data_IF_147119334331
#
_entry.id   IF_147119334331
#
_cell.length_a   1.000
_cell.length_b   1.000
_cell.length_c   1.000
_cell.angle_alpha   90.00
_cell.angle_beta   90.00
_cell.angle_gamma   90.00
#
_symmetry.space_group_name_H-M   'P 1'
#
loop_
_entity.id
_entity.type
_entity.pdbx_description
1 polymer ?
#
# COMPACT_ATOMS: atom_id res chain seq x y z
N UNK A 1 47.70 -14.23 2.27
CA UNK A 1 46.31 -13.99 1.63
C UNK A 1 45.76 -13.54 3.11
N UNK A 2 45.31 -12.32 2.50
CA UNK A 2 45.03 -11.29 3.79
C UNK A 2 43.32 -11.05 3.29
N UNK A 3 42.43 -11.39 4.50
CA UNK A 3 41.15 -11.53 4.57
C UNK A 3 40.57 -10.31 5.13
N UNK A 4 40.55 -9.27 3.85
CA UNK A 4 39.44 -8.03 4.70
C UNK A 4 38.12 -7.96 4.56
N UNK A 5 37.98 -8.70 6.02
CA UNK A 5 36.67 -7.97 6.57
C UNK A 5 36.60 -6.59 6.33
N UNK A 6 35.24 -6.73 5.18
CA UNK A 6 34.38 -5.77 5.14
C UNK A 6 33.33 -5.16 6.03
N UNK A 7 33.50 -4.75 7.06
CA UNK A 7 32.80 -4.17 7.73
C UNK A 7 32.01 -3.47 7.14
N UNK A 8 30.41 -3.37 7.43
CA UNK A 8 29.57 -2.95 6.57
C UNK A 8 29.07 -2.03 8.10
N UNK A 9 29.49 -1.01 8.49
CA UNK A 9 28.88 -0.14 9.29
C UNK A 9 27.68 0.62 9.01
N UNK A 10 26.79 0.24 9.49
CA UNK A 10 25.59 0.58 9.10
C UNK A 10 25.52 2.23 10.04
N UNK A 11 25.55 3.14 8.44
CA UNK A 11 25.72 4.55 8.88
C UNK A 11 24.30 4.80 9.79
N UNK A 12 24.44 5.24 10.81
CA UNK A 12 23.45 5.99 11.64
C UNK A 12 22.65 7.22 10.94
N UNK A 13 21.82 7.08 10.56
CA UNK A 13 20.80 8.53 9.59
C UNK A 13 20.59 9.11 11.12
N UNK A 14 21.22 10.42 10.72
CA UNK A 14 21.10 11.63 11.59
C UNK A 14 19.25 11.80 12.10
N UNK A 15 19.05 11.84 13.40
CA UNK A 15 17.63 11.82 13.83
C UNK A 15 16.75 13.17 13.16
N UNK A 16 17.75 13.91 12.11
CA UNK A 16 17.23 15.25 12.15
C UNK A 16 16.13 15.24 10.56
N UNK A 17 16.35 13.70 10.11
CA UNK A 17 15.76 13.24 8.92
C UNK A 17 14.21 12.35 9.10
N UNK A 18 13.63 12.55 10.02
CA UNK A 18 13.06 10.95 10.30
C UNK A 18 11.51 11.63 9.43
N UNK A 19 11.37 11.98 8.49
CA UNK A 19 9.54 12.72 8.11
C UNK A 19 8.88 11.58 8.15
N UNK A 20 7.49 12.10 7.87
CA UNK A 20 6.65 11.14 8.00
C UNK A 20 6.44 9.90 6.49
N UNK A 21 6.90 10.07 5.66
CA UNK A 21 7.48 9.17 4.69
C UNK A 21 8.25 7.85 5.22
N UNK A 22 9.36 8.39 5.98
CA UNK A 22 10.09 7.69 6.63
C UNK A 22 9.16 6.66 7.33
N UNK A 23 7.96 6.75 8.13
CA UNK A 23 7.50 6.24 8.80
C UNK A 23 6.03 5.24 8.32
N UNK A 24 5.43 6.02 6.91
CA UNK A 24 4.58 5.72 6.52
C UNK A 24 4.55 4.34 5.79
N UNK A 25 5.44 3.92 4.98
CA UNK A 25 5.55 2.16 5.22
C UNK A 25 5.23 1.32 6.38
N UNK A 26 5.96 1.99 7.27
CA UNK A 26 5.56 0.78 8.95
C UNK A 26 4.30 0.78 9.19
N UNK A 27 3.19 1.98 9.21
CA UNK A 27 2.48 2.31 9.43
C UNK A 27 1.00 1.22 8.25
N UNK A 28 1.51 1.19 7.11
CA UNK A 28 0.96 0.79 6.10
C UNK A 28 0.99 -1.04 6.21
N UNK A 29 2.28 -1.53 6.73
CA UNK A 29 2.56 -3.01 6.24
C UNK A 29 2.03 -3.10 7.72
N UNK A 30 1.67 -2.79 8.59
CA UNK A 30 2.01 -2.89 10.06
C UNK A 30 0.56 -2.52 11.18
N UNK A 31 0.40 -1.68 10.81
CA UNK A 31 -0.93 -1.15 11.41
C UNK A 31 -2.30 -0.87 10.65
N UNK A 32 -2.38 -0.18 9.06
CA UNK A 32 -3.73 -0.01 8.72
C UNK A 32 -4.24 -0.78 8.52
N UNK A 33 -3.82 -2.40 8.36
CA UNK A 33 -4.71 -3.39 8.01
C UNK A 33 -6.03 -3.61 8.82
N UNK A 34 -5.59 -3.00 10.05
CA UNK A 34 -6.59 -2.59 11.27
C UNK A 34 -7.55 -1.23 11.68
N UNK A 35 -6.41 -0.62 11.18
CA UNK A 35 -6.34 0.88 11.88
C UNK A 35 -6.39 1.68 10.77
N UNK A 36 -7.36 1.12 9.39
CA UNK A 36 -7.13 2.24 8.09
C UNK A 36 -8.76 2.23 7.66
N UNK A 37 -9.24 2.90 6.52
CA UNK A 37 -9.92 3.34 5.64
C UNK A 37 -11.34 1.71 5.94
N UNK A 38 -10.83 0.79 5.63
CA UNK A 38 -11.98 -0.55 5.86
C UNK A 38 -12.37 -1.08 6.95
N UNK A 39 -11.17 -0.81 8.18
CA UNK A 39 -11.57 -1.76 9.26
C UNK A 39 -10.46 -0.40 10.52
N UNK A 40 -11.38 0.03 11.33
CA UNK A 40 -10.70 1.26 12.47
C UNK A 40 -11.43 0.68 13.88
N UNK A 41 -10.20 -0.32 14.17
CA UNK A 41 -10.30 -0.99 15.70
C UNK A 41 -10.24 -0.31 16.50
N UNK A 42 -11.31 -0.15 17.53
CA UNK A 42 -11.00 1.21 18.65
C UNK A 42 -11.41 2.29 18.03
N UNK A 43 -11.72 2.91 16.83
CA UNK A 43 -12.35 3.92 16.22
C UNK A 43 -11.46 4.64 15.63
N UNK A 44 -9.92 3.82 15.83
CA UNK A 44 -8.62 4.52 15.34
C UNK A 44 -8.35 4.31 13.72
N UNK A 45 -8.15 5.64 13.34
CA UNK A 45 -7.41 5.52 11.77
C UNK A 45 -6.08 6.00 12.02
N UNK A 46 -5.07 5.06 11.30
CA UNK A 46 -3.91 5.32 11.29
C UNK A 46 -3.26 6.07 9.97
N UNK A 47 -4.08 6.14 9.12
CA UNK A 47 -3.67 6.84 7.36
C UNK A 47 -3.15 8.07 7.88
N UNK A 48 -3.73 8.92 8.77
CA UNK A 48 -3.46 10.22 8.43
C UNK A 48 -2.70 11.11 9.61
N UNK A 49 -1.75 12.21 9.63
CA UNK A 49 -1.39 12.75 11.15
C UNK A 49 -2.47 12.78 11.80
N UNK A 50 -3.68 13.73 11.34
CA UNK A 50 -5.04 14.89 11.87
C UNK A 50 -5.61 13.21 13.04
N UNK A 51 -5.91 12.13 12.14
CA UNK A 51 -6.61 11.07 12.52
C UNK A 51 -5.43 10.46 13.71
N UNK A 52 -4.12 10.04 13.40
CA UNK A 52 -3.74 9.58 14.67
C UNK A 52 -3.38 10.43 16.08
N UNK A 53 -3.38 11.77 15.83
CA UNK A 53 -3.49 12.55 16.54
C UNK A 53 -5.03 12.96 17.36
N UNK A 54 -6.12 12.76 16.18
CA UNK A 54 -7.07 12.37 17.12
C UNK A 54 -7.39 10.95 18.03
N UNK A 55 -6.86 10.63 17.90
CA UNK A 55 -6.92 8.70 18.33
C UNK A 55 -7.82 7.84 18.08
N UNK A 56 -8.32 7.36 18.64
CA UNK A 56 -9.88 6.51 18.86
C UNK A 56 -10.20 6.41 19.98
N UNK A 57 -10.74 5.57 20.59
CA UNK A 57 -12.28 5.37 21.75
C UNK A 57 -11.00 5.27 23.34
N UNK A 58 -9.78 4.63 23.14
CA UNK A 58 -8.40 4.47 23.88
C UNK A 58 -8.13 6.83 24.02
N UNK A 59 -8.27 7.16 23.56
CA UNK A 59 -7.49 8.56 23.35
C UNK A 59 -6.66 8.57 22.39
N UNK A 60 -6.00 9.82 21.98
CA UNK A 60 -4.75 10.13 21.11
C UNK A 60 -3.56 9.02 20.88
N UNK A 61 -3.43 8.56 19.80
CA UNK A 61 -2.72 7.61 19.55
C UNK A 61 -1.37 7.78 19.75
N UNK A 62 -0.92 9.01 19.27
CA UNK A 62 0.66 10.09 19.39
C UNK A 62 0.27 11.04 20.42
N UNK A 63 1.33 11.55 20.72
CA UNK A 63 1.58 12.86 21.90
C UNK A 63 3.14 13.12 21.19
N UNK A 64 2.90 14.44 20.58
CA UNK A 64 4.30 14.45 19.81
C UNK A 64 5.32 14.86 20.62
N UNK A 65 6.53 14.39 20.66
CA UNK A 65 7.44 14.72 21.20
C UNK A 65 7.40 13.78 22.53
N UNK A 66 6.73 13.00 22.85
CA UNK A 66 6.64 12.43 24.18
C UNK A 66 6.02 10.71 23.40
N UNK A 67 7.19 9.88 22.66
CA UNK A 67 7.44 8.39 22.74
C UNK A 67 6.54 7.79 23.94
N UNK A 68 7.01 7.63 25.40
CA UNK A 68 6.64 7.27 26.50
C UNK A 68 5.45 7.33 26.64
N UNK A 69 4.54 8.72 26.37
CA UNK A 69 3.35 8.43 26.62
C UNK A 69 2.39 8.44 25.61
N UNK A 70 2.78 8.42 24.41
CA UNK A 70 2.25 7.90 22.61
C UNK A 70 1.20 6.05 23.27
N UNK A 71 0.42 6.29 23.20
CA UNK A 71 -0.10 4.61 23.03
C UNK A 71 0.15 3.94 22.16
N UNK A 72 0.42 4.58 20.92
CA UNK A 72 0.51 3.67 19.96
C UNK A 72 1.87 2.93 20.36
N UNK A 73 2.70 3.62 21.30
CA UNK A 73 4.41 2.61 21.43
C UNK A 73 4.52 2.29 22.82
N UNK A 74 2.98 2.40 23.77
CA UNK A 74 2.82 1.44 24.77
C UNK A 74 2.49 0.26 24.11
N UNK A 75 1.25 0.02 23.16
CA UNK A 75 0.73 -1.04 23.17
C UNK A 75 1.73 -1.78 22.21
N UNK A 76 2.26 -1.00 21.09
CA UNK A 76 3.58 -1.97 20.39
C UNK A 76 4.69 -3.04 21.38
N UNK A 77 5.29 -1.74 22.17
CA UNK A 77 6.21 -2.56 23.24
C UNK A 77 5.69 -3.13 24.11
N UNK A 78 4.48 -3.50 24.32
CA UNK A 78 3.91 -4.39 25.32
C UNK A 78 3.27 -5.58 24.26
N UNK A 79 3.75 -6.10 23.14
CA UNK A 79 3.18 -6.88 22.63
C UNK A 79 1.63 -6.72 22.21
N UNK A 80 1.28 -5.82 23.17
CA UNK A 80 -0.67 -5.93 22.18
C UNK A 80 -1.21 -5.76 21.31
N UNK A 81 -0.26 -4.98 20.54
CA UNK A 81 -0.72 -4.35 18.86
C UNK A 81 0.60 -4.80 18.08
N UNK A 82 0.37 -5.64 17.06
CA UNK A 82 -0.41 -6.32 16.28
C UNK A 82 -0.54 -7.63 17.68
N UNK A 83 -2.18 -7.83 17.65
CA UNK A 83 -2.28 -8.99 18.38
C UNK A 83 -1.46 -10.17 17.75
N UNK A 84 -1.75 -11.31 18.60
CA UNK A 84 -0.93 -12.20 17.64
C UNK A 84 -1.81 -13.22 16.98
N UNK A 85 -3.09 -13.26 16.85
CA UNK A 85 -3.41 -13.84 15.73
C UNK A 85 -4.39 -13.05 14.57
N UNK A 86 -3.59 -11.81 14.35
CA UNK A 86 -3.34 -11.18 13.07
C UNK A 86 -2.11 -11.66 12.38
N UNK A 87 -1.80 -12.05 12.31
CA UNK A 87 -0.15 -12.90 12.20
C UNK A 87 -1.16 -13.57 11.01
N UNK A 88 -1.91 -14.44 11.95
CA UNK A 88 -2.10 -15.72 10.96
C UNK A 88 -3.20 -15.40 9.77
N UNK A 89 -4.49 -14.35 10.46
CA UNK A 89 -5.73 -14.22 9.65
C UNK A 89 -5.29 -13.10 8.85
N UNK A 90 -4.38 -12.12 8.93
CA UNK A 90 -4.20 -11.40 7.76
C UNK A 90 -2.16 -10.80 7.42
N UNK A 91 -1.33 -11.84 8.08
CA UNK A 91 -0.17 -11.74 7.74
C UNK A 91 0.60 -10.85 8.34
N UNK A 92 -0.15 -10.26 9.06
CA UNK A 92 0.53 -8.84 9.68
C UNK A 92 1.33 -9.15 10.94
N UNK A 93 3.04 -8.72 10.77
CA UNK A 93 3.73 -9.07 11.70
C UNK A 93 3.84 -8.16 12.85
N UNK A 94 4.13 -8.16 14.05
CA UNK A 94 4.97 -7.30 14.96
C UNK A 94 5.78 -5.77 13.78
N UNK A 95 6.03 -4.99 14.22
CA UNK A 95 7.36 -4.08 13.77
C UNK A 95 8.67 -4.50 14.67
N UNK A 96 9.51 -4.77 13.78
CA UNK A 96 10.92 -5.32 13.99
C UNK A 96 11.48 -3.85 14.96
N UNK A 97 12.33 -4.29 15.55
CA UNK A 97 12.99 -3.11 16.54
C UNK A 97 13.69 -2.32 16.44
N UNK A 98 13.86 -2.23 15.01
CA UNK A 98 14.58 -1.21 14.03
C UNK A 98 13.55 0.33 13.38
N UNK A 99 12.39 -0.66 13.19
CA UNK A 99 10.80 0.01 12.72
C UNK A 99 10.66 0.27 14.16
N UNK A 100 10.55 -0.25 15.38
CA UNK A 100 10.33 0.89 16.93
C UNK A 100 10.73 2.10 16.89
N UNK A 101 12.51 1.56 16.54
CA UNK A 101 13.16 3.15 17.05
C UNK A 101 12.90 4.14 15.73
N UNK A 102 12.71 4.06 14.56
CA UNK A 102 12.29 4.56 13.98
C UNK A 102 11.09 5.69 14.02
N UNK A 103 10.09 4.58 14.60
CA UNK A 103 8.79 5.46 15.24
C UNK A 103 8.77 6.42 16.44
N UNK A 104 9.84 6.09 17.10
CA UNK A 104 10.26 6.89 18.61
C UNK A 104 10.79 7.46 18.08
N UNK A 105 11.93 7.54 17.53
CA UNK A 105 12.33 9.15 16.55
C UNK A 105 11.82 10.03 16.24
N UNK A 106 10.32 9.85 15.15
CA UNK A 106 9.90 10.31 14.60
C UNK A 106 8.87 10.99 15.46
N UNK A 107 8.23 10.42 16.56
CA UNK A 107 7.38 11.09 17.64
C UNK A 107 8.23 12.53 18.28
N UNK A 108 9.80 11.46 18.63
CA UNK A 108 10.60 12.66 19.69
C UNK A 108 10.72 13.78 18.90
N UNK A 109 11.05 13.95 17.57
CA UNK A 109 10.92 15.25 16.76
C UNK A 109 9.35 15.82 16.70
N UNK A 110 8.46 15.11 17.56
CA UNK A 110 7.10 16.19 17.02
C UNK A 110 6.36 15.62 16.39
N UNK A 111 6.60 14.06 15.58
CA UNK A 111 5.77 13.30 14.80
C UNK A 111 5.48 14.48 13.50
N UNK A 112 6.39 14.94 12.81
CA UNK A 112 6.38 16.10 11.98
C UNK A 112 5.52 15.08 10.42
N UNK A 113 4.14 15.98 10.33
CA UNK A 113 4.13 15.95 8.77
C UNK A 113 5.04 15.88 7.31
N UNK A 114 4.49 15.21 6.13
CA UNK A 114 5.30 15.50 4.55
C UNK A 114 4.22 16.56 4.92
N UNK A 115 5.26 17.71 4.13
CA UNK A 115 4.72 18.93 3.61
C UNK A 115 3.33 18.22 1.98
N UNK A 116 3.89 16.59 1.45
CA UNK A 116 3.00 16.47 0.52
C UNK A 116 1.41 15.52 1.07
N UNK A 117 1.70 15.40 2.17
CA UNK A 117 0.77 14.30 3.10
C UNK A 117 -0.93 15.45 3.69
N UNK A 118 -0.35 16.76 3.58
CA UNK A 118 -1.46 17.35 3.80
C UNK A 118 -3.00 17.75 3.37
N UNK A 119 -2.83 17.09 1.98
CA UNK A 119 -4.77 16.88 1.22
C UNK A 119 -4.08 15.30 1.13
N UNK A 120 -4.59 14.48 0.83
CA UNK A 120 -5.85 13.39 0.52
C UNK A 120 -7.09 14.27 0.55
N UNK A 121 -7.36 14.98 -0.47
CA UNK A 121 -8.87 15.80 -0.93
C UNK A 121 -9.52 14.84 -0.41
N UNK A 122 -10.67 15.64 0.07
CA UNK A 122 -11.67 14.96 0.72
C UNK A 122 -12.40 14.63 -0.41
N UNK A 123 -12.45 15.31 -1.52
CA UNK A 123 -13.69 15.48 -2.63
C UNK A 123 -12.99 14.31 -3.80
N UNK A 124 -12.17 13.24 -3.36
CA UNK A 124 -12.15 12.37 -4.36
C UNK A 124 -11.32 12.34 -5.13
N UNK A 125 -10.63 14.42 -5.28
CA UNK A 125 -9.57 14.46 -6.25
C UNK A 125 -8.40 14.21 -6.03
N UNK A 126 -7.35 13.48 -6.53
CA UNK A 126 -5.96 13.72 -6.36
C UNK A 126 -5.17 14.20 -6.94
N UNK A 127 -4.59 15.28 -6.21
CA UNK A 127 -4.03 16.63 -6.89
C UNK A 127 -2.37 15.69 -7.64
N UNK A 128 -2.10 14.78 -7.27
CA UNK A 128 -1.16 13.47 -8.17
C UNK A 128 -1.21 13.39 -9.17
N UNK A 129 -2.85 12.92 -9.75
CA UNK A 129 -3.56 12.48 -10.70
C UNK A 129 -4.17 13.83 -11.55
N UNK A 130 -3.41 13.74 -13.00
CA UNK A 130 -4.05 14.91 -13.22
C UNK A 130 -5.42 14.09 -14.37
N UNK A 131 -6.06 15.27 -15.09
CA UNK A 131 -7.01 14.53 -16.25
C UNK A 131 -6.58 13.98 -17.36
N UNK A 132 -5.34 14.54 -17.80
CA UNK A 132 -4.81 13.69 -18.80
C UNK A 132 -4.69 12.19 -18.46
N UNK A 133 -4.06 11.93 -16.93
CA UNK A 133 -4.04 10.38 -16.13
C UNK A 133 -5.10 9.96 -16.04
N UNK A 134 -5.90 10.38 -16.03
CA UNK A 134 -7.36 9.91 -15.75
C UNK A 134 -8.12 9.30 -17.09
N UNK A 135 -7.55 9.89 -18.39
CA UNK A 135 -8.25 9.59 -19.84
C UNK A 135 -6.98 8.22 -20.25
N UNK A 136 -6.13 8.24 -19.54
CA UNK A 136 -5.18 7.01 -19.83
C UNK A 136 -6.40 5.60 -20.06
N UNK A 137 -5.55 4.73 -20.83
CA UNK A 137 -6.59 3.90 -21.14
C UNK A 137 -7.23 2.75 -19.93
N UNK A 138 -5.95 3.04 -19.18
CA UNK A 138 -6.29 1.51 -18.18
C UNK A 138 -6.95 1.91 -16.66
N UNK A 139 -7.51 3.36 -16.63
CA UNK A 139 -7.66 4.29 -16.24
C UNK A 139 -9.93 4.61 -16.30
N UNK A 140 -9.88 4.08 -17.47
CA UNK A 140 -11.56 3.99 -18.44
C UNK A 140 -12.07 2.81 -18.09
N UNK A 141 -13.56 3.17 -18.07
CA UNK A 141 -14.41 2.22 -17.64
C UNK A 141 -13.90 1.45 -18.90
N UNK A 142 -13.87 -0.16 -18.67
CA UNK A 142 -13.77 -0.98 -19.99
C UNK A 142 -14.86 -0.56 -20.83
N UNK A 143 -15.17 -0.82 -22.17
CA UNK A 143 -15.92 -0.60 -23.48
C UNK A 143 -16.07 -2.32 -23.92
N UNK A 144 -17.19 -2.74 -23.84
CA UNK A 144 -16.84 -3.79 -24.81
C UNK A 144 -17.06 -3.62 -26.03
N UNK A 145 -16.09 -3.85 -27.01
CA UNK A 145 -16.39 -4.06 -28.29
C UNK A 145 -17.06 -4.68 -28.98
N UNK A 146 -17.21 -4.26 -30.43
CA UNK A 146 -17.91 -4.87 -31.17
C UNK A 146 -17.74 -6.01 -31.70
N UNK A 147 -18.30 -7.06 -31.16
CA UNK A 147 -17.72 -8.64 -32.59
C UNK A 147 -17.41 -8.59 -33.54
N UNK A 148 -16.10 -8.82 -33.94
CA UNK A 148 -16.23 -8.86 -35.49
C UNK A 148 -16.55 -9.84 -36.59
N UNK A 149 -16.67 -9.76 -37.47
CA UNK A 149 -16.85 -11.23 -38.59
C UNK A 149 -16.04 -11.65 -39.04
N UNK A 150 -15.78 -13.22 -38.80
CA UNK A 150 -14.86 -13.97 -39.02
C UNK A 150 -15.28 -14.90 -40.44
N UNK A 151 -14.27 -15.57 -41.32
CA UNK A 151 -14.36 -16.55 -42.32
C UNK A 151 -14.60 -17.83 -41.95
N UNK A 152 -13.92 -18.47 -40.46
CA UNK A 152 -14.14 -19.53 -39.91
C UNK A 152 -15.42 -19.86 -39.01
N UNK A 153 -16.16 -18.78 -39.11
CA UNK A 153 -17.57 -19.36 -37.70
C UNK A 153 -17.63 -20.69 -37.20
N UNK A 154 -17.60 -21.84 -38.13
CA UNK A 154 -17.16 -22.91 -37.01
C UNK A 154 -16.11 -23.03 -36.06
N UNK A 155 -15.46 -22.27 -36.56
CA UNK A 155 -14.24 -22.63 -35.03
C UNK A 155 -14.82 -21.73 -33.41
N UNK A 156 -15.50 -20.66 -34.18
CA UNK A 156 -15.79 -19.82 -32.43
C UNK A 156 -16.40 -20.38 -31.95
N UNK A 157 -16.01 -20.69 -30.54
CA UNK A 157 -16.87 -21.57 -29.38
C UNK A 157 -17.22 -20.38 -28.45
N UNK A 158 -17.03 -19.29 -28.22
CA UNK A 158 -16.71 -18.09 -27.64
C UNK A 158 -16.69 -16.87 -28.33
N UNK A 159 -16.98 -15.70 -27.62
CA UNK A 159 -16.84 -14.56 -28.42
C UNK A 159 -15.17 -14.19 -28.96
N UNK A 160 -14.74 -14.81 -27.62
CA UNK A 160 -12.85 -14.58 -27.54
C UNK A 160 -12.39 -15.03 -28.62
N UNK A 161 -12.70 -16.34 -29.40
CA UNK A 161 -12.27 -16.93 -30.27
C UNK A 161 -12.34 -15.88 -31.41
N UNK A 162 -13.59 -15.20 -31.53
CA UNK A 162 -13.42 -14.26 -32.92
C UNK A 162 -12.82 -13.46 -32.66
N UNK A 163 -12.21 -12.45 -32.12
CA UNK A 163 -11.23 -11.80 -31.35
C UNK A 163 -9.55 -12.67 -32.26
N UNK A 164 -9.58 -13.85 -31.89
CA UNK A 164 -8.07 -14.79 -31.75
C UNK A 164 -8.67 -14.79 -33.39
N UNK A 165 -9.41 -15.28 -34.24
CA UNK A 165 -9.48 -15.65 -36.04
C UNK A 165 -9.80 -14.66 -36.55
N UNK A 166 -9.86 -13.36 -35.74
CA UNK A 166 -10.15 -12.23 -36.96
C UNK A 166 -8.15 -12.01 -37.27
N UNK A 167 -7.54 -11.88 -35.94
CA UNK A 167 -5.88 -11.43 -35.75
C UNK A 167 -5.64 -12.81 -36.79
N UNK A 168 -5.46 -13.80 -36.62
CA UNK A 168 -5.39 -15.16 -37.28
C UNK A 168 -5.53 -14.58 -38.83
N UNK A 169 -6.66 -14.59 -39.46
CA UNK A 169 -7.31 -14.59 -40.59
C UNK A 169 -6.76 -12.83 -41.46
N UNK A 170 -6.38 -12.25 -40.44
CA UNK A 170 -5.47 -10.61 -41.54
C UNK A 170 -4.06 -11.18 -41.34
N UNK A 171 -3.76 -12.39 -40.69
CA UNK A 171 -2.41 -13.06 -41.57
C UNK A 171 -2.41 -13.84 -41.86
N UNK A 172 -3.30 -14.46 -42.69
CA UNK A 172 -2.80 -15.81 -43.33
C UNK A 172 -3.03 -16.58 -42.70
N UNK A 173 -3.12 -16.95 -41.37
CA UNK A 173 -2.96 -18.29 -40.80
C UNK A 173 -4.09 -18.75 -40.22
N UNK A 174 -3.96 -20.42 -40.06
CA UNK A 174 -4.86 -21.17 -39.91
C UNK A 174 -4.84 -21.88 -38.73
N UNK A 175 -5.69 -21.79 -38.22
CA UNK A 175 -5.68 -22.74 -36.54
C UNK A 175 -6.17 -24.43 -37.08
N UNK A 176 -4.84 -24.85 -36.71
CA UNK A 176 -5.06 -26.30 -36.99
C UNK A 176 -4.76 -27.34 -35.21
N UNK A 177 -6.34 -27.61 -34.98
CA UNK A 177 -6.44 -28.50 -33.87
C UNK A 177 -5.78 -29.97 -34.29
N UNK A 178 -4.91 -29.95 -33.28
CA UNK A 178 -4.55 -31.62 -33.00
C UNK A 178 -5.59 -32.06 -32.48
N UNK A 179 -5.93 -33.39 -33.21
CA UNK A 179 -7.05 -34.26 -32.59
C UNK A 179 -6.20 -35.40 -31.81
N UNK A 180 -6.94 -35.37 -30.28
CA UNK A 180 -6.05 -35.65 -29.08
C UNK A 180 -7.29 -36.97 -29.10
#
# INVERSE_FOLDING_TARGET
PADGEMSLTAAKRPAAEITENGVMPIFQMRCTGCHGKRRQEGGLDLRTQASRLKGGTSGPALVPGKPEESLLMKKVLSGEMPPAKMLYEFAVRPPSSSEVEVLRHWIEAGAPASPKTSEVAQDGTDPLVSDEDRKFWSFQPPKRPAVPTVQHQGLVRTPVDVFLLQKLEAKNLTVEFAEI
#
